data_IF_487385777504
#
_entry.id   IF_487385777504
#
_cell.length_a   1.000
_cell.length_b   1.000
_cell.length_c   1.000
_cell.angle_alpha   90.00
_cell.angle_beta   90.00
_cell.angle_gamma   90.00
#
_symmetry.space_group_name_H-M   'P 1'
#
loop_
_entity.id
_entity.type
_entity.pdbx_description
1 polymer ?
#
# COMPACT_ATOMS: atom_id res chain seq x y z
N UNK A 1 19.34 9.52 -6.47
CA UNK A 1 18.80 9.29 -4.90
C UNK A 1 18.42 7.73 -5.05
N UNK A 2 18.29 6.12 -4.24
CA UNK A 2 18.14 5.31 -4.36
C UNK A 2 16.55 5.59 -4.29
N UNK A 3 15.90 4.68 -4.78
CA UNK A 3 14.27 4.49 -4.29
C UNK A 3 13.35 4.63 -2.98
N UNK A 4 12.98 4.91 -2.35
CA UNK A 4 12.73 4.67 -1.17
C UNK A 4 11.43 3.44 -0.81
N UNK A 5 12.25 2.12 -0.66
CA UNK A 5 11.56 0.83 -0.09
C UNK A 5 10.75 0.52 1.24
N UNK A 6 9.90 0.12 0.82
CA UNK A 6 8.84 -0.36 1.80
C UNK A 6 8.39 -1.94 1.63
N UNK A 7 7.56 -2.83 2.84
CA UNK A 7 7.36 -3.63 2.80
C UNK A 7 5.67 -3.14 3.13
N UNK A 8 4.81 -4.02 2.79
CA UNK A 8 3.37 -3.88 3.10
C UNK A 8 3.22 -4.90 3.15
N UNK A 9 1.82 -5.72 4.29
CA UNK A 9 0.81 -6.41 4.57
C UNK A 9 -0.25 -6.36 3.39
N UNK A 10 -0.13 -7.65 3.17
CA UNK A 10 -1.65 -7.55 1.71
C UNK A 10 -2.28 -8.75 2.16
N UNK A 11 -3.56 -9.01 2.64
CA UNK A 11 -4.20 -10.24 3.37
C UNK A 11 -2.99 -11.25 4.19
N UNK A 12 -2.70 -12.56 3.90
CA UNK A 12 -1.79 -13.08 4.47
C UNK A 12 -0.32 -13.02 3.86
N UNK A 13 -0.23 -12.11 3.11
CA UNK A 13 1.09 -11.96 2.19
C UNK A 13 2.02 -11.04 2.62
N UNK A 14 3.05 -10.54 2.74
CA UNK A 14 4.05 -9.66 3.10
C UNK A 14 4.50 -9.27 1.46
N UNK A 15 4.09 -7.92 1.11
CA UNK A 15 4.42 -7.17 -0.34
C UNK A 15 5.90 -6.90 -0.03
N UNK A 16 7.32 -7.15 -0.45
CA UNK A 16 8.47 -6.57 -0.38
C UNK A 16 8.68 -5.49 -1.34
N UNK A 17 9.56 -4.74 -1.38
CA UNK A 17 10.31 -3.78 -2.50
C UNK A 17 9.04 -2.95 -2.91
N UNK A 18 8.17 -2.82 -2.07
CA UNK A 18 7.36 -1.46 -2.59
C UNK A 18 8.07 -0.39 -3.00
N UNK A 19 7.52 0.80 -3.68
CA UNK A 19 8.63 2.04 -4.01
C UNK A 19 7.26 2.83 -3.94
N UNK A 20 7.94 3.70 -2.90
CA UNK A 20 7.42 5.33 -2.51
C UNK A 20 7.85 6.16 -3.37
N UNK A 21 6.73 6.65 -4.80
CA UNK A 21 7.11 7.46 -5.72
C UNK A 21 6.30 9.11 -5.84
N UNK A 22 6.64 10.10 -5.55
CA UNK A 22 5.87 11.12 -4.46
C UNK A 22 5.55 12.05 -6.11
N UNK A 23 6.48 11.30 -7.47
CA UNK A 23 6.10 11.73 -8.87
C UNK A 23 4.42 10.91 -9.39
N UNK A 24 4.36 9.91 -8.97
CA UNK A 24 3.55 9.07 -9.22
C UNK A 24 1.88 9.45 -9.24
N UNK A 25 0.91 9.30 -10.32
CA UNK A 25 -0.35 9.95 -9.87
C UNK A 25 -1.28 8.52 -9.44
N UNK A 26 -0.51 7.65 -9.84
CA UNK A 26 -1.41 5.89 -9.53
C UNK A 26 -0.29 5.25 -8.71
N UNK A 27 -1.03 4.40 -8.24
CA UNK A 27 -0.68 3.23 -7.44
C UNK A 27 -0.58 1.52 -8.81
N UNK A 28 0.53 1.57 -9.15
CA UNK A 28 0.95 0.94 -10.22
C UNK A 28 1.42 -0.84 -9.56
N UNK A 29 0.36 -1.75 -9.99
CA UNK A 29 1.56 -3.00 -9.71
C UNK A 29 1.53 -4.22 -11.11
N UNK A 30 2.56 -4.73 -11.09
CA UNK A 30 2.94 -6.04 -12.27
C UNK A 30 2.12 -7.01 -12.08
N UNK A 31 1.07 -7.22 -13.21
CA UNK A 31 0.47 -8.51 -13.64
C UNK A 31 0.72 -9.84 -12.72
N UNK A 32 2.10 -9.70 -12.68
CA UNK A 32 2.52 -11.64 -11.99
C UNK A 32 2.75 -11.34 -10.49
N UNK A 33 2.38 -10.12 -9.94
CA UNK A 33 2.66 -9.91 -8.67
C UNK A 33 0.92 -10.20 -8.07
N UNK A 34 0.00 -9.48 -9.25
CA UNK A 34 -1.29 -9.72 -9.04
C UNK A 34 -1.84 -11.62 -8.78
N UNK A 35 -1.14 -11.94 -9.95
CA UNK A 35 -1.04 -13.27 -9.64
C UNK A 35 -0.60 -13.99 -8.60
N UNK A 36 0.57 -13.60 -8.22
CA UNK A 36 0.85 -14.24 -6.65
C UNK A 36 0.55 -14.18 -5.44
N UNK A 37 -0.85 -13.49 -5.58
CA UNK A 37 -1.12 -12.40 -4.95
C UNK A 37 -2.43 -12.95 -4.41
N UNK A 38 -3.18 -13.65 -5.35
CA UNK A 38 -4.47 -14.48 -5.68
C UNK A 38 -5.35 -13.15 -6.24
N UNK A 39 -5.00 -12.26 -6.25
CA UNK A 39 -5.96 -10.92 -6.49
C UNK A 39 -6.82 -10.68 -8.11
N UNK A 40 -7.65 -10.27 -8.30
CA UNK A 40 -8.57 -10.28 -8.97
C UNK A 40 -8.81 -8.67 -9.87
N UNK A 41 -8.61 -8.39 -11.04
CA UNK A 41 -8.65 -7.20 -11.61
C UNK A 41 -10.34 -6.95 -11.40
N UNK A 42 -10.79 -5.86 -10.93
CA UNK A 42 -12.07 -5.66 -10.65
C UNK A 42 -12.64 -5.06 -11.78
N UNK A 43 -12.00 -3.98 -12.13
CA UNK A 43 -12.60 -3.59 -13.49
C UNK A 43 -11.48 -3.12 -14.77
N UNK A 44 -11.41 -2.90 -16.04
CA UNK A 44 -11.43 -2.57 -16.89
C UNK A 44 -10.83 -1.17 -16.75
N UNK A 45 -9.08 -0.89 -17.17
CA UNK A 45 -8.60 0.65 -16.99
C UNK A 45 -8.18 0.91 -18.48
N UNK A 46 -8.81 2.56 -18.55
CA UNK A 46 -9.03 3.06 -19.96
C UNK A 46 -7.00 3.45 -19.87
N UNK A 47 -6.73 3.60 -21.07
CA UNK A 47 -5.40 3.86 -21.58
C UNK A 47 -4.99 4.83 -20.87
N UNK A 48 -3.69 4.63 -20.29
CA UNK A 48 -2.40 6.07 -19.40
C UNK A 48 -1.37 6.09 -20.62
N UNK A 49 -1.55 7.22 -20.56
CA UNK A 49 -0.39 7.68 -21.35
C UNK A 49 1.11 7.76 -20.48
N UNK A 50 2.08 7.07 -20.81
CA UNK A 50 3.68 7.67 -19.92
C UNK A 50 3.87 8.68 -20.98
N UNK A 51 4.50 9.44 -19.73
CA UNK A 51 5.26 10.66 -20.05
C UNK A 51 5.99 10.68 -20.93
N UNK A 52 6.86 9.57 -21.56
CA UNK A 52 8.08 9.64 -22.85
C UNK A 52 6.62 8.86 -23.94
N UNK A 53 5.34 9.46 -24.02
CA UNK A 53 4.53 8.32 -24.97
C UNK A 53 4.81 7.14 -25.49
N UNK A 54 5.38 6.45 -24.48
CA UNK A 54 5.32 4.75 -24.52
C UNK A 54 4.23 4.17 -23.97
N UNK A 55 3.85 3.73 -24.81
CA UNK A 55 2.53 3.07 -24.20
C UNK A 55 2.41 1.46 -23.52
N UNK A 56 2.52 1.70 -21.92
CA UNK A 56 2.76 0.40 -21.23
C UNK A 56 0.91 0.53 -21.27
N UNK A 57 1.27 -0.92 -21.28
CA UNK A 57 -0.19 -2.04 -21.55
C UNK A 57 -1.09 -1.99 -20.13
N UNK A 58 -1.77 -0.65 -19.97
CA UNK A 58 -3.08 -1.40 -18.27
C UNK A 58 -3.95 -2.89 -18.66
N UNK A 59 -3.83 -3.51 -18.10
CA UNK A 59 -4.82 -4.56 -17.97
C UNK A 59 -5.98 -4.26 -16.87
N UNK A 60 -6.14 -3.96 -16.38
CA UNK A 60 -7.25 -3.15 -15.51
C UNK A 60 -6.25 -2.49 -14.29
N UNK A 61 -8.25 -2.17 -12.96
CA UNK A 61 -7.96 -1.87 -12.07
C UNK A 61 -8.47 -2.69 -10.84
N UNK A 62 -7.31 -3.37 -9.75
CA UNK A 62 -8.11 -3.42 -8.72
C UNK A 62 -8.52 -2.13 -7.95
N UNK A 63 -9.92 -2.63 -7.31
CA UNK A 63 -10.50 -1.57 -6.55
C UNK A 63 -10.00 -1.66 -5.03
N UNK A 64 -10.12 -0.76 -4.01
CA UNK A 64 -10.49 -0.87 -3.01
C UNK A 64 -9.53 -2.26 -2.24
N UNK A 65 -8.26 -2.17 -2.52
CA UNK A 65 -7.37 -2.97 -2.30
C UNK A 65 -6.79 -2.55 -0.77
N UNK A 66 -7.15 -3.45 0.63
CA UNK A 66 -6.79 -3.10 1.57
C UNK A 66 -5.26 -3.45 1.72
N UNK A 67 -3.91 -2.76 2.28
CA UNK A 67 -2.52 -2.87 2.82
C UNK A 67 -2.45 -1.92 4.13
N UNK A 68 -1.07 -2.77 4.61
CA UNK A 68 -0.80 -2.21 5.73
C UNK A 68 0.66 -1.93 6.03
N UNK A 69 1.19 -0.69 6.35
CA UNK A 69 2.76 -0.76 6.50
C UNK A 69 3.13 -2.15 7.09
N UNK A 70 4.24 -2.75 7.09
CA UNK A 70 4.42 -4.06 7.61
C UNK A 70 5.23 -3.76 8.82
N UNK A 71 5.78 -2.56 8.82
CA UNK A 71 6.56 -2.40 9.94
C UNK A 71 5.89 -1.29 11.08
N UNK A 72 5.07 -0.94 10.40
CA UNK A 72 3.50 0.01 11.48
C UNK A 72 2.76 -0.13 10.88
N UNK A 73 1.81 -2.20 11.65
CA UNK A 73 0.69 -2.43 11.36
C UNK A 73 -0.86 -1.96 11.52
N UNK A 74 -0.42 -1.28 12.44
CA UNK A 74 -1.55 0.17 12.33
C UNK A 74 -1.90 1.04 11.47
N UNK A 75 -0.85 1.20 10.74
CA UNK A 75 -1.50 1.85 9.77
C UNK A 75 -1.68 1.23 8.33
N UNK A 76 -3.15 1.20 8.28
CA UNK A 76 -3.83 0.56 6.96
C UNK A 76 -3.99 1.51 5.82
N UNK A 77 -4.31 1.23 4.54
CA UNK A 77 -4.68 2.35 3.92
C UNK A 77 -5.97 1.15 2.92
N UNK A 78 -6.75 2.19 2.50
CA UNK A 78 -7.76 1.23 1.27
C UNK A 78 -7.44 2.31 -0.09
N UNK A 79 -6.98 1.31 -1.08
CA UNK A 79 -6.31 2.27 -2.53
C UNK A 79 -6.83 1.61 -3.87
N UNK A 80 -7.04 1.87 -4.58
CA UNK A 80 -6.96 1.53 -5.43
C UNK A 80 -5.59 1.07 -6.72
N UNK A 81 -5.51 0.33 -7.38
CA UNK A 81 -3.89 -0.16 -7.87
C UNK A 81 -4.38 -0.80 -9.14
N UNK A 82 -3.27 0.07 -10.12
CA UNK A 82 -3.30 -0.01 -11.57
C UNK A 82 -2.56 -1.52 -12.16
N UNK A 83 -3.09 -2.11 -12.55
CA UNK A 83 -2.34 -3.50 -13.16
C UNK A 83 -1.69 -3.18 -14.35
N UNK A 84 -0.44 -3.49 -14.90
CA UNK A 84 0.11 -3.17 -15.62
C UNK A 84 0.94 -4.43 -16.28
N UNK A 85 1.26 -5.09 -17.63
CA UNK A 85 2.07 -5.22 -18.46
C UNK A 85 3.51 -5.18 -18.21
N UNK A 86 4.15 -5.10 -17.07
CA UNK A 86 5.28 -4.92 -16.83
C UNK A 86 6.09 -6.02 -16.18
N UNK A 87 7.65 -6.34 -15.81
CA UNK A 87 8.29 -7.37 -15.45
C UNK A 87 8.10 -7.50 -14.16
N UNK A 88 7.74 -9.19 -13.33
CA UNK A 88 7.41 -8.44 -11.87
C UNK A 88 8.39 -8.38 -10.98
N UNK A 89 9.59 -8.49 -11.49
CA UNK A 89 10.77 -7.87 -10.52
C UNK A 89 10.88 -6.43 -9.77
N UNK A 90 9.51 -6.36 -10.29
CA UNK A 90 9.28 -4.80 -9.64
C UNK A 90 8.08 -5.34 -8.54
N UNK A 91 8.00 -4.53 -7.21
CA UNK A 91 7.41 -4.62 -6.48
C UNK A 91 6.09 -3.72 -6.80
N UNK A 92 5.27 -3.14 -5.57
CA UNK A 92 4.17 -2.18 -6.35
C UNK A 92 5.09 -0.93 -6.14
N UNK A 93 4.35 0.22 -7.23
CA UNK A 93 4.88 1.33 -6.94
C UNK A 93 3.55 2.52 -6.45
N UNK A 94 4.02 2.86 -5.46
CA UNK A 94 2.65 3.42 -4.65
C UNK A 94 2.82 4.88 -4.83
N UNK A 95 1.67 5.55 -4.91
CA UNK A 95 1.49 7.14 -5.59
C UNK A 95 1.81 8.17 -4.41
N UNK A 96 1.66 9.66 -4.72
CA UNK A 96 1.91 10.39 -4.46
C UNK A 96 0.20 10.92 -3.53
N UNK A 97 -0.90 9.81 -4.19
CA UNK A 97 -2.12 9.70 -2.91
C UNK A 97 -2.08 8.72 -2.07
N UNK A 98 -1.37 7.94 -2.18
CA UNK A 98 -1.09 6.76 -1.18
C UNK A 98 -0.49 7.43 0.16
N UNK A 99 0.77 8.33 -0.22
CA UNK A 99 1.26 8.36 1.09
C UNK A 99 0.52 9.93 1.54
N UNK A 100 -0.45 10.84 0.74
CA UNK A 100 -1.75 11.31 1.55
C UNK A 100 -2.66 10.99 2.29
N UNK A 101 -2.87 9.75 1.69
CA UNK A 101 -3.89 9.05 2.81
C UNK A 101 -3.02 8.85 3.71
N UNK A 102 -1.88 7.98 4.41
CA UNK A 102 -1.39 8.11 5.62
C UNK A 102 -0.88 9.15 6.34
N UNK A 103 -1.23 10.18 5.56
CA UNK A 103 -0.81 11.41 6.21
C UNK A 103 0.98 11.51 6.44
N UNK A 104 1.60 10.44 5.63
CA UNK A 104 2.51 10.85 5.77
C UNK A 104 4.18 11.75 5.25
N UNK A 105 4.78 11.90 5.59
CA UNK A 105 5.74 12.80 5.16
C UNK A 105 7.02 12.31 5.01
N UNK A 106 7.56 12.48 3.80
CA UNK A 106 8.43 12.08 3.34
C UNK A 106 9.75 13.08 3.10
N UNK A 107 10.58 12.41 4.14
CA UNK A 107 12.06 13.52 3.68
C UNK A 107 12.76 13.79 2.07
N UNK A 108 12.73 14.30 1.68
CA UNK A 108 13.40 15.09 0.45
C UNK A 108 14.71 14.02 -0.04
N UNK A 109 15.47 13.55 1.35
CA UNK A 109 16.42 12.80 1.07
C UNK A 109 15.96 11.57 1.06
N UNK A 110 15.03 10.67 0.53
CA UNK A 110 14.38 9.76 1.18
C UNK A 110 14.94 8.78 2.11
N UNK A 111 15.53 9.54 3.24
CA UNK A 111 15.98 8.68 4.41
C UNK A 111 14.95 8.13 5.42
N UNK A 112 13.75 9.15 5.37
CA UNK A 112 12.57 7.98 6.34
C UNK A 112 11.67 8.99 5.97
N UNK A 113 10.71 8.34 6.17
CA UNK A 113 8.72 8.75 6.14
C UNK A 113 8.06 9.09 7.62
N UNK A 114 7.41 10.01 7.70
CA UNK A 114 7.29 10.45 9.80
C UNK A 114 5.88 10.15 9.34
N UNK A 115 4.86 9.50 9.89
CA UNK A 115 3.69 8.86 9.91
C UNK A 115 3.13 9.19 11.20
N UNK A 116 2.10 9.85 11.31
CA UNK A 116 1.27 10.29 12.95
C UNK A 116 0.07 8.76 12.93
N UNK A 117 0.70 8.31 14.39
CA UNK A 117 0.33 7.05 14.79
C UNK A 117 -0.09 7.66 16.54
N UNK A 118 -1.68 7.91 16.89
CA UNK A 118 -1.86 8.07 17.96
C UNK A 118 -1.60 9.05 18.60
N UNK A 119 -1.52 10.59 17.91
CA UNK A 119 -0.78 11.46 18.22
C UNK A 119 0.48 11.53 18.57
N UNK A 120 1.67 10.86 17.92
CA UNK A 120 3.07 11.06 18.16
C UNK A 120 3.22 10.24 16.28
N UNK A 121 4.37 10.90 16.32
CA UNK A 121 4.65 10.88 14.90
C UNK A 121 6.18 10.01 14.84
N UNK A 122 6.04 8.41 14.08
CA UNK A 122 6.72 7.16 14.29
C UNK A 122 7.67 7.35 12.67
N UNK A 123 8.36 7.35 12.98
CA UNK A 123 9.50 7.15 11.68
C UNK A 123 9.80 5.73 10.87
N UNK A 124 9.50 6.00 9.63
CA UNK A 124 9.45 4.81 8.89
C UNK A 124 10.67 5.16 7.93
N UNK A 125 11.79 3.91 8.00
CA UNK A 125 13.17 4.19 7.49
C UNK A 125 12.93 2.76 6.30
N UNK A 126 13.77 4.18 4.85
CA UNK A 126 13.63 3.08 3.69
C UNK A 126 14.33 1.58 3.83
N UNK A 127 13.83 0.94 3.29
CA UNK A 127 14.34 -1.08 3.84
C UNK A 127 15.24 -1.08 2.45
N UNK A 128 16.18 -2.14 2.85
CA UNK A 128 17.09 -2.68 1.99
C UNK A 128 15.87 -4.05 0.42
N UNK A 129 16.01 -3.65 -0.63
CA UNK A 129 15.70 -3.93 -1.87
C UNK A 129 15.86 -5.79 -1.59
N UNK A 130 15.06 -6.72 -1.75
CA UNK A 130 14.87 -7.86 -1.19
C UNK A 130 15.10 -8.34 -2.46
N UNK A 131 15.94 -9.35 -3.04
CA UNK A 131 15.65 -10.62 -3.74
C UNK A 131 14.47 -11.05 -4.23
N UNK A 132 13.22 -11.06 -3.53
CA UNK A 132 11.94 -11.60 -3.39
C UNK A 132 11.27 -10.45 -3.17
N UNK A 133 10.09 -11.08 -4.21
CA UNK A 133 8.97 -9.60 -3.53
C UNK A 133 7.91 -10.08 -2.73
N UNK A 134 7.24 -11.48 -2.37
CA UNK A 134 5.77 -12.18 -1.95
C UNK A 134 6.88 -13.10 -0.78
N UNK A 135 6.66 -12.70 0.72
CA UNK A 135 6.56 -13.73 1.63
C UNK A 135 5.04 -13.86 2.09
N UNK A 136 5.03 -15.09 2.80
CA UNK A 136 3.91 -15.25 3.79
C UNK A 136 4.23 -14.82 4.97
N UNK A 137 3.29 -14.22 5.26
CA UNK A 137 3.61 -13.41 7.28
C UNK A 137 3.48 -14.54 7.74
N UNK A 138 4.47 -14.66 8.58
CA UNK A 138 4.62 -15.31 9.83
C UNK A 138 4.26 -14.44 11.23
N UNK A 139 2.88 -14.96 11.68
CA UNK A 139 2.19 -14.01 12.41
C UNK A 139 2.73 -14.56 13.56
N UNK A 140 3.47 -13.75 14.85
CA UNK A 140 3.33 -13.91 16.08
C UNK A 140 2.34 -13.77 16.72
N UNK A 141 1.29 -14.35 16.87
CA UNK A 141 -0.02 -13.80 17.55
C UNK A 141 -0.43 -11.69 17.40
N UNK A 142 -0.90 -11.87 16.20
CA UNK A 142 -1.48 -10.50 15.70
C UNK A 142 -3.38 -11.11 15.73
N UNK A 143 -3.63 -10.81 17.27
CA UNK A 143 -4.70 -11.24 17.53
C UNK A 143 -5.65 -10.13 16.76
N UNK A 144 -5.98 -9.36 16.29
CA UNK A 144 -6.77 -8.49 15.36
C UNK A 144 -6.51 -7.29 14.58
N UNK A 145 -6.69 -7.45 13.39
CA UNK A 145 -6.35 -6.63 12.04
C UNK A 145 -7.95 -6.36 11.81
N UNK A 146 -8.01 -4.53 11.85
CA UNK A 146 -9.66 -3.62 11.81
C UNK A 146 -9.22 -3.50 10.53
N UNK A 147 -10.33 -3.81 9.71
CA UNK A 147 -10.67 -2.71 8.61
C UNK A 147 -11.92 -1.80 8.39
N UNK A 148 -12.11 -0.74 8.53
CA UNK A 148 -13.22 -0.02 8.41
C UNK A 148 -13.57 0.38 6.95
N UNK A 149 -14.06 0.26 6.39
CA UNK A 149 -14.63 0.87 5.36
C UNK A 149 -15.94 1.83 5.78
N UNK A 150 -15.91 2.63 6.00
CA UNK A 150 -17.13 3.77 6.17
C UNK A 150 -16.91 4.49 5.03
N UNK A 151 -17.94 4.08 3.70
CA UNK A 151 -18.08 5.13 2.27
C UNK A 151 -19.51 5.88 2.62
N UNK A 152 -18.78 7.03 4.05
CA UNK A 152 -19.75 8.27 4.03
C UNK A 152 -18.79 9.51 3.22
N UNK A 153 -18.59 9.71 2.06
CA UNK A 153 -18.04 10.31 0.74
C UNK A 153 -17.27 11.66 1.68
N UNK A 154 -16.50 10.95 2.48
CA UNK A 154 -14.71 11.57 2.61
C UNK A 154 -14.73 10.35 3.45
N UNK A 155 -13.21 10.02 3.01
CA UNK A 155 -12.14 9.10 3.29
C UNK A 155 -12.01 9.32 4.81
N UNK A 156 -12.42 8.64 5.60
CA UNK A 156 -12.06 8.74 7.14
C UNK A 156 -11.22 7.66 7.39
N UNK A 157 -9.82 8.12 7.77
CA UNK A 157 -8.96 6.84 7.58
C UNK A 157 -9.37 6.68 9.12
N UNK A 158 -9.09 5.32 8.76
CA UNK A 158 -8.67 4.20 10.25
C UNK A 158 -7.80 4.71 11.27
N UNK A 159 -7.02 5.05 10.84
CA UNK A 159 -5.65 5.72 11.87
C UNK A 159 -5.93 6.90 12.49
N UNK A 160 -7.05 7.80 12.20
CA UNK A 160 -7.27 8.94 13.15
C UNK A 160 -7.95 8.20 14.52
N UNK A 161 -9.14 7.25 14.06
CA UNK A 161 -10.11 6.27 15.05
C UNK A 161 -9.16 5.15 15.89
N UNK A 162 -8.03 5.37 15.45
CA UNK A 162 -7.00 4.20 16.74
C UNK A 162 -7.47 3.69 17.47
N UNK A 163 -6.62 3.12 17.42
CA UNK A 163 -6.07 1.97 18.45
C UNK A 163 -5.72 3.03 19.75
N UNK A 164 -5.66 3.69 20.06
CA UNK A 164 -5.48 4.60 21.12
C UNK A 164 -7.20 4.81 21.86
N UNK A 165 -7.94 4.38 21.31
CA UNK A 165 -9.45 4.68 21.88
C UNK A 165 -9.85 3.33 22.11
N UNK A 166 -9.69 2.60 22.99
CA UNK A 166 -10.35 1.01 23.67
C UNK A 166 -11.93 0.89 22.88
N UNK A 167 -12.42 1.62 22.42
CA UNK A 167 -14.21 1.53 22.70
C UNK A 167 -14.72 1.18 21.51
N UNK A 168 -13.80 0.86 20.09
CA UNK A 168 -14.29 0.64 19.50
C UNK A 168 -14.17 -0.43 18.32
N UNK A 169 -14.16 -1.83 19.04
CA UNK A 169 -13.76 -3.28 18.71
C UNK A 169 -15.09 -3.77 17.59
N UNK A 170 -15.41 -3.60 16.22
CA UNK A 170 -16.00 -4.43 15.51
C UNK A 170 -15.20 -5.76 15.20
N UNK A 171 -16.21 -6.71 15.39
CA UNK A 171 -15.73 -8.14 15.38
C UNK A 171 -15.88 -8.73 14.03
N UNK A 172 -15.32 -8.86 12.89
CA UNK A 172 -15.04 -9.31 12.00
C UNK A 172 -16.36 -10.65 12.03
N UNK A 173 -16.94 -11.10 11.19
CA UNK A 173 -18.09 -12.20 11.30
C UNK A 173 -17.17 -12.65 9.39
N UNK A 174 -16.93 -13.58 9.75
CA UNK A 174 -16.68 -14.93 8.70
C UNK A 174 -17.56 -15.12 7.67
#
# INVERSE_FOLDING_TARGET
MPPFYMSLNVHDMVLHNAILDSGASHNLMPKGLVESLGLDITRPYKVLYSFDSKRVKYLGLIKDMVVSLNKLPSKTVVMDVVVANIPPKFGILLSRSWNSKLKGILQMDMSYATNPICNENKRLYSEKRLPYIVSSQSYPNIHHVYVIDIDLGSSIFLNDISLCDSKFIVPWRI
#
